data_IF_028287226916
#
_entry.id   IF_028287226916
#
_cell.length_a   1.000
_cell.length_b   1.000
_cell.length_c   1.000
_cell.angle_alpha   90.00
_cell.angle_beta   90.00
_cell.angle_gamma   90.00
#
_symmetry.space_group_name_H-M   'P 1'
#
loop_
_entity.id
_entity.type
_entity.pdbx_description
1 polymer ?
#
# COMPACT_ATOMS: atom_id res chain seq x y z
N UNK A 1 -11.60 -14.96 -10.17
CA UNK A 1 -11.45 -13.49 -9.96
C UNK A 1 -10.76 -12.80 -9.09
N UNK A 2 -11.95 -12.84 -7.80
CA UNK A 2 -11.13 -12.63 -6.27
C UNK A 2 -9.91 -13.32 -5.95
N UNK A 3 -9.36 -14.47 -6.12
CA UNK A 3 -8.65 -15.01 -5.81
C UNK A 3 -7.45 -14.22 -5.84
N UNK A 4 -7.84 -14.33 -7.52
CA UNK A 4 -6.22 -13.89 -8.25
C UNK A 4 -5.94 -12.34 -7.96
N UNK A 5 -6.96 -11.40 -7.82
CA UNK A 5 -7.22 -10.25 -7.09
C UNK A 5 -6.58 -9.77 -5.54
N UNK A 6 -7.18 -10.73 -5.30
CA UNK A 6 -5.85 -10.68 -3.42
C UNK A 6 -4.81 -11.13 -3.40
N UNK A 7 -4.21 -12.15 -3.87
CA UNK A 7 -2.65 -12.38 -4.91
C UNK A 7 -1.73 -11.51 -4.85
N UNK A 8 -2.30 -10.94 -5.31
CA UNK A 8 -2.21 -10.05 -6.54
C UNK A 8 -1.47 -8.63 -5.50
N UNK A 9 -3.03 -7.97 -4.88
CA UNK A 9 -3.04 -7.14 -3.98
C UNK A 9 -1.76 -7.10 -2.64
N UNK A 10 -1.99 -8.43 -2.00
CA UNK A 10 -0.54 -9.06 -1.17
C UNK A 10 0.72 -9.08 -1.75
N UNK A 11 0.75 -9.23 -2.83
CA UNK A 11 1.94 -9.45 -3.20
C UNK A 11 3.05 -7.70 -3.51
N UNK A 12 2.14 -6.88 -3.75
CA UNK A 12 2.60 -5.53 -4.67
C UNK A 12 2.45 -5.46 -2.78
N UNK A 13 1.45 -5.18 -1.76
CA UNK A 13 1.81 -5.32 -0.33
C UNK A 13 2.99 -5.26 0.63
N UNK A 14 3.18 -6.67 0.19
CA UNK A 14 4.03 -7.23 0.58
C UNK A 14 5.97 -6.61 -0.25
N UNK A 15 5.33 -6.45 -1.26
CA UNK A 15 6.64 -5.79 -1.92
C UNK A 15 7.21 -4.31 -1.27
N UNK A 16 6.14 -3.43 -1.26
CA UNK A 16 5.82 -2.24 -0.52
C UNK A 16 6.56 -2.86 0.94
N UNK A 17 6.20 -3.13 1.73
CA UNK A 17 6.52 -3.59 3.06
C UNK A 17 8.17 -3.55 3.35
N UNK A 18 8.59 -4.85 1.76
CA UNK A 18 9.84 -5.12 1.94
C UNK A 18 10.55 -3.58 1.44
N UNK A 19 10.45 -2.68 0.59
CA UNK A 19 10.60 -0.93 0.21
C UNK A 19 10.87 -0.89 1.64
N UNK A 20 9.25 -0.54 2.35
CA UNK A 20 9.37 0.47 3.59
C UNK A 20 10.61 -0.06 4.71
N UNK A 21 10.70 -1.10 4.76
CA UNK A 21 12.02 -1.43 5.85
C UNK A 21 13.56 -1.30 5.29
N UNK A 22 13.72 -1.60 3.65
CA UNK A 22 14.63 -0.98 3.28
C UNK A 22 15.23 0.31 3.43
N UNK A 23 14.18 1.29 3.34
CA UNK A 23 13.92 2.47 3.63
C UNK A 23 14.51 3.06 5.02
N UNK A 24 13.53 2.59 5.92
CA UNK A 24 14.03 2.54 6.73
C UNK A 24 15.27 1.91 7.72
N UNK A 25 15.69 1.25 6.87
CA UNK A 25 17.28 0.61 7.43
C UNK A 25 18.30 1.95 6.40
N UNK A 26 18.01 2.58 5.89
CA UNK A 26 19.18 3.63 5.52
C UNK A 26 19.38 3.26 3.96
N UNK A 27 18.31 2.35 2.74
CA UNK A 27 18.70 2.40 1.54
C UNK A 27 18.54 3.20 1.09
N UNK A 28 19.18 3.60 0.13
CA UNK A 28 19.40 4.82 -1.10
C UNK A 28 18.16 4.78 -2.00
N UNK A 29 17.33 4.64 -1.47
CA UNK A 29 15.72 4.85 -2.09
C UNK A 29 15.14 5.59 -2.01
N UNK A 30 14.97 6.39 -1.20
CA UNK A 30 14.26 7.48 -0.80
C UNK A 30 13.75 8.73 -1.67
N UNK A 31 14.40 8.59 -3.05
CA UNK A 31 13.82 9.40 -4.03
C UNK A 31 12.42 8.79 -4.59
N UNK A 32 12.09 7.57 -4.49
CA UNK A 32 10.82 7.08 -4.58
C UNK A 32 10.15 6.93 -3.55
N UNK A 33 10.11 7.91 -2.33
CA UNK A 33 9.31 7.77 -1.77
C UNK A 33 8.87 9.42 -0.44
N UNK A 34 8.25 9.66 -0.10
CA UNK A 34 8.36 10.95 0.73
C UNK A 34 8.21 12.38 0.25
N UNK A 35 7.99 12.24 -1.27
CA UNK A 35 8.63 13.53 -2.37
C UNK A 35 9.86 13.32 -2.68
N UNK A 36 10.35 12.56 -2.55
CA UNK A 36 11.84 12.21 -3.39
C UNK A 36 12.64 13.09 -2.79
N UNK A 37 13.08 14.08 -1.97
CA UNK A 37 13.73 14.79 -1.21
C UNK A 37 15.12 14.32 -1.20
N UNK A 38 14.82 13.24 -0.50
CA UNK A 38 16.56 12.73 0.16
C UNK A 38 16.42 11.37 -0.17
N UNK A 39 17.83 11.07 -1.00
CA UNK A 39 18.09 10.05 -1.54
C UNK A 39 18.17 8.79 -0.24
N UNK A 40 18.63 9.32 0.90
CA UNK A 40 18.62 8.14 2.33
C UNK A 40 17.97 8.83 3.14
N UNK A 41 17.18 8.06 3.35
CA UNK A 41 15.87 9.21 4.26
C UNK A 41 16.21 9.67 5.97
N UNK A 42 16.32 10.97 5.87
CA UNK A 42 16.47 11.46 7.50
C UNK A 42 15.44 10.30 8.25
N UNK A 43 16.10 10.67 10.03
CA UNK A 43 15.41 9.61 10.70
C UNK A 43 13.56 9.38 10.95
N UNK A 44 12.87 11.24 11.08
CA UNK A 44 11.63 11.03 11.17
C UNK A 44 11.04 10.42 9.38
N UNK A 45 11.40 10.21 8.50
CA UNK A 45 11.06 9.51 7.11
C UNK A 45 11.11 8.05 7.74
N UNK A 46 12.35 7.73 7.93
CA UNK A 46 12.26 6.46 8.43
C UNK A 46 11.88 6.07 9.61
N UNK A 47 11.16 6.89 10.45
CA UNK A 47 10.32 6.03 11.60
C UNK A 47 8.79 5.67 10.70
N UNK A 48 7.93 7.29 10.02
CA UNK A 48 7.21 7.14 8.85
C UNK A 48 7.20 6.03 8.33
N UNK A 49 8.40 5.20 7.84
CA UNK A 49 8.52 4.24 6.83
C UNK A 49 8.08 2.74 7.76
N UNK A 50 8.81 2.66 9.02
CA UNK A 50 8.54 1.63 9.90
C UNK A 50 6.74 1.43 10.11
N UNK A 51 6.57 2.78 10.63
CA UNK A 51 5.16 2.82 10.95
C UNK A 51 3.96 2.34 8.99
N UNK A 52 5.11 2.64 8.05
CA UNK A 52 3.81 2.12 7.17
C UNK A 52 3.81 0.64 6.80
N UNK A 53 4.78 -0.16 7.25
CA UNK A 53 4.69 -1.94 7.29
C UNK A 53 3.12 -2.13 8.05
N UNK A 54 3.06 -2.38 9.10
CA UNK A 54 2.20 -2.70 10.04
C UNK A 54 0.28 -1.95 9.30
N UNK A 55 0.79 -0.77 8.42
CA UNK A 55 -0.65 -0.05 7.97
C UNK A 55 -0.65 -0.98 6.20
N UNK A 56 0.45 -1.34 5.69
CA UNK A 56 0.29 -1.97 4.60
C UNK A 56 -0.06 -3.94 5.39
N UNK A 57 0.30 -4.46 6.12
CA UNK A 57 -0.09 -5.85 6.71
C UNK A 57 -1.51 -5.88 7.00
N UNK A 58 -2.26 -4.74 8.13
CA UNK A 58 -3.51 -4.48 8.45
C UNK A 58 -4.28 -3.87 7.02
N UNK A 59 -4.35 -3.46 6.36
CA UNK A 59 -4.38 -3.26 4.48
C UNK A 59 -4.78 -4.57 3.56
N UNK A 60 -3.94 -5.36 4.03
CA UNK A 60 -3.80 -6.43 3.46
C UNK A 60 -4.63 -8.15 4.22
N UNK A 61 -4.92 -7.66 5.51
CA UNK A 61 -5.84 -8.61 6.57
C UNK A 61 -7.00 -8.77 5.79
N UNK A 62 -7.55 -7.72 5.26
CA UNK A 62 -8.86 -7.68 4.75
C UNK A 62 -9.49 -8.52 3.65
N UNK A 63 -9.22 -8.14 2.38
CA UNK A 63 -8.68 -8.90 1.46
C UNK A 63 -8.44 -10.44 1.52
N UNK A 64 -7.77 -10.82 2.18
CA UNK A 64 -7.36 -12.05 2.55
C UNK A 64 -8.70 -13.28 3.42
N UNK A 65 -8.94 -12.15 4.52
CA UNK A 65 -9.96 -12.95 5.28
C UNK A 65 -11.38 -12.52 3.97
N UNK A 66 -11.58 -11.51 3.76
CA UNK A 66 -13.05 -11.92 2.55
C UNK A 66 -12.67 -13.13 1.32
N UNK A 67 -11.57 -13.81 1.12
CA UNK A 67 -11.01 -14.91 0.59
C UNK A 67 -11.16 -16.08 1.35
N UNK A 68 -11.60 -15.93 2.61
CA UNK A 68 -11.47 -17.50 3.13
C UNK A 68 -10.01 -17.45 4.22
N UNK A 69 -8.67 -16.94 3.76
CA UNK A 69 -7.50 -17.37 4.23
C UNK A 69 -7.17 -17.14 5.36
N UNK A 70 -7.56 -16.05 5.74
CA UNK A 70 -7.00 -16.26 7.76
C UNK A 70 -8.78 -15.19 8.20
N UNK A 71 -8.50 -15.79 9.60
CA UNK A 71 -9.91 -14.95 10.55
C UNK A 71 -9.08 -14.60 11.68
N UNK A 72 -9.48 -12.97 11.35
CA UNK A 72 -8.39 -11.94 12.21
C UNK A 72 -9.77 -10.82 12.71
N UNK A 73 -10.46 -10.52 12.02
CA UNK A 73 -12.03 -9.14 12.10
C UNK A 73 -13.04 -9.95 12.08
N UNK A 74 -14.19 -9.34 13.20
CA UNK A 74 -15.28 -9.69 12.70
C UNK A 74 -15.61 -9.44 11.39
N UNK A 75 -16.72 -10.40 10.75
CA UNK A 75 -17.60 -10.13 9.68
C UNK A 75 -17.74 -8.81 8.49
N UNK A 76 -18.70 -7.85 10.06
CA UNK A 76 -19.43 -6.78 10.14
C UNK A 76 -18.20 -5.72 9.34
N UNK A 77 -16.76 -5.79 9.41
CA UNK A 77 -15.66 -5.14 9.76
C UNK A 77 -15.15 -5.28 7.89
N UNK A 78 -14.92 -6.35 7.26
CA UNK A 78 -14.87 -6.86 6.41
C UNK A 78 -14.94 -6.04 5.40
N UNK A 79 -16.39 -5.69 4.81
CA UNK A 79 -16.63 -5.04 3.44
C UNK A 79 -16.54 -3.68 3.89
N UNK A 80 -16.64 -2.39 4.65
CA UNK A 80 -16.52 -1.59 5.01
C UNK A 80 -14.71 -0.92 5.06
N UNK A 81 -14.08 -1.85 5.46
CA UNK A 81 -12.34 -1.96 5.82
C UNK A 81 -11.94 -2.15 4.10
N UNK A 82 -12.56 -2.86 3.39
CA UNK A 82 -11.80 -2.77 1.82
C UNK A 82 -12.14 -1.83 1.40
N UNK A 83 -13.38 -1.46 1.44
CA UNK A 83 -13.59 0.16 0.85
C UNK A 83 -13.09 1.21 1.39
N UNK A 84 -12.96 1.03 2.79
CA UNK A 84 -12.09 1.86 3.37
C UNK A 84 -11.11 2.32 2.61
N UNK A 85 -10.05 1.14 2.74
CA UNK A 85 -8.97 1.05 1.98
C UNK A 85 -8.56 1.37 0.39
N UNK A 86 -9.53 0.92 -0.15
CA UNK A 86 -9.83 1.26 -1.66
C UNK A 86 -10.07 2.87 -2.14
N UNK A 87 -10.89 3.75 -1.28
CA UNK A 87 -11.16 5.08 -1.33
C UNK A 87 -9.96 5.74 -0.88
N UNK A 88 -8.98 5.35 0.21
CA UNK A 88 -7.41 5.59 0.81
C UNK A 88 -6.57 5.85 -0.55
N UNK A 89 -6.69 4.96 -1.02
CA UNK A 89 -5.65 4.44 -2.22
C UNK A 89 -6.18 5.00 -3.53
N UNK A 90 -7.54 5.28 -3.85
CA UNK A 90 -7.93 6.06 -5.06
C UNK A 90 -7.48 7.74 -4.60
N UNK A 91 -7.69 8.10 -3.21
CA UNK A 91 -7.04 9.63 -3.14
C UNK A 91 -5.34 9.01 -2.98
N UNK A 92 -4.65 8.41 -3.27
CA UNK A 92 -3.18 8.49 -2.89
C UNK A 92 -2.95 8.14 -3.82
N UNK A 93 -3.31 7.83 -5.24
CA UNK A 93 -3.02 7.80 -6.33
C UNK A 93 -2.94 9.34 -7.16
N UNK A 94 -3.78 10.19 -7.01
CA UNK A 94 -3.62 12.02 -7.01
C UNK A 94 -2.28 12.45 -5.76
N UNK A 95 -2.55 12.04 -4.47
CA UNK A 95 -1.18 12.54 -3.97
C UNK A 95 0.34 12.09 -4.60
N UNK A 96 0.15 10.49 -5.04
CA UNK A 96 1.39 10.25 -6.11
C UNK A 96 1.71 10.98 -7.00
N UNK A 97 0.86 11.24 -7.85
CA UNK A 97 1.07 11.89 -8.64
C UNK A 97 0.93 13.42 -8.93
N UNK A 98 1.03 13.84 -7.54
CA UNK A 98 1.20 15.16 -7.73
C UNK A 98 2.61 15.67 -7.05
N UNK A 99 3.36 14.42 -7.01
CA UNK A 99 4.96 14.11 -5.76
C UNK A 99 5.29 15.22 -6.79
N UNK A 100 6.77 15.62 -6.46
CA UNK A 100 7.39 17.24 -7.11
C UNK A 100 8.99 15.85 -7.11
N UNK A 101 8.66 14.50 -6.88
CA UNK A 101 10.19 13.46 -7.47
C UNK A 101 9.27 13.13 -8.58
N UNK A 102 10.18 12.72 -9.73
CA UNK A 102 9.68 12.14 -10.87
C UNK A 102 9.85 10.48 -10.84
N UNK A 103 10.46 9.64 -10.36
CA UNK A 103 10.50 8.53 -9.90
C UNK A 103 9.47 8.28 -8.81
N UNK A 104 9.11 9.05 -8.37
CA UNK A 104 7.72 8.54 -7.27
C UNK A 104 7.35 8.80 -8.15
N UNK A 105 6.26 9.33 -8.56
CA UNK A 105 5.65 9.97 -9.54
C UNK A 105 5.45 8.58 -10.66
N UNK A 106 6.26 7.89 -11.32
CA UNK A 106 6.32 7.36 -12.38
C UNK A 106 6.42 5.75 -11.40
N UNK A 107 6.53 5.51 -9.89
CA UNK A 107 6.37 4.50 -9.91
C UNK A 107 4.82 4.10 -9.18
N UNK A 108 4.87 4.95 -7.70
CA UNK A 108 4.15 5.18 -6.95
C UNK A 108 2.56 5.48 -7.41
N UNK A 109 2.21 6.10 -8.00
CA UNK A 109 0.97 6.60 -9.15
C UNK A 109 0.46 5.11 -9.76
N UNK A 110 1.17 4.60 -10.71
CA UNK A 110 0.57 3.45 -11.16
C UNK A 110 0.76 2.20 -9.55
N UNK A 111 1.73 1.78 -8.64
CA UNK A 111 0.99 1.16 -8.13
C UNK A 111 0.41 1.37 -7.34
N UNK A 112 -0.04 2.68 -6.50
CA UNK A 112 -1.51 3.08 -5.76
C UNK A 112 -2.76 3.12 -6.79
N UNK A 113 -2.57 3.10 -8.18
CA UNK A 113 -3.43 2.94 -8.84
C UNK A 113 -4.44 1.25 -8.94
N UNK A 114 -3.15 0.47 -9.45
CA UNK A 114 -3.32 -1.10 -9.65
C UNK A 114 -3.74 -1.29 -8.15
N UNK A 115 -3.13 -0.90 -7.10
CA UNK A 115 -3.90 -1.64 -5.80
C UNK A 115 -5.50 -0.64 -5.00
N UNK A 116 -5.73 0.41 -5.64
CA UNK A 116 -6.89 0.95 -6.05
C UNK A 116 -8.12 0.07 -6.66
N UNK A 117 -7.76 -0.62 -8.29
CA UNK A 117 -8.55 -1.02 -9.06
C UNK A 117 -8.48 -2.46 -8.35
N UNK A 118 -7.67 -3.49 -7.95
CA UNK A 118 -7.56 -4.57 -7.21
C UNK A 118 -8.57 -4.39 -5.72
N UNK A 119 -8.38 -3.63 -4.85
CA UNK A 119 -9.12 -3.71 -4.01
C UNK A 119 -10.60 -3.36 -4.34
N UNK A 120 -10.89 -2.16 -5.26
CA UNK A 120 -12.69 -2.10 -5.72
C UNK A 120 -12.49 -3.37 -6.17
N UNK A 121 -12.23 -4.13 -7.10
CA UNK A 121 -12.25 -5.39 -7.99
C UNK A 121 -13.14 -6.80 -6.58
N UNK A 122 -11.93 -6.84 -5.62
CA UNK A 122 -12.36 -7.54 -4.09
C UNK A 122 -13.47 -6.99 -3.62
N UNK A 123 -13.78 -5.44 -3.21
CA UNK A 123 -15.24 -4.91 -2.81
C UNK A 123 -16.38 -5.22 -3.43
N UNK A 124 -16.56 -5.32 -4.61
CA UNK A 124 -17.63 -5.70 -5.45
C UNK A 124 -17.75 -7.13 -5.71
N UNK A 125 -16.63 -7.72 -5.67
CA UNK A 125 -17.08 -9.60 -5.83
C UNK A 125 -17.38 -10.17 -4.41
#
# INVERSE_FOLDING_TARGET
MQLVAVSVATLILLALSAFQIALAAGAPFGRFAWGGEYRVLPAMQRIASVVSVPIYALAASFPLQKAGLVSIWPAGFIEPGIWTIACTLAVSIGLNAMSRSGPERMVMTPVAAVLAVLFFIVSLS
#
